data_IF_798075756955
#
_entry.id   IF_798075756955
#
_cell.length_a   1.000
_cell.length_b   1.000
_cell.length_c   1.000
_cell.angle_alpha   90.00
_cell.angle_beta   90.00
_cell.angle_gamma   90.00
#
_symmetry.space_group_name_H-M   'P 1'
#
loop_
_entity.id
_entity.type
_entity.pdbx_description
1 polymer ?
#
# COMPACT_ATOMS: atom_id res chain seq x y z
N UNK A 1 -13.34 -22.76 -23.03
CA UNK A 1 -12.45 -22.41 -21.94
C UNK A 1 -12.80 -21.86 -21.36
N UNK A 2 -12.97 -22.91 -20.30
CA UNK A 2 -13.61 -22.63 -18.88
C UNK A 2 -12.13 -23.31 -17.69
N UNK A 3 -11.19 -23.25 -18.16
CA UNK A 3 -10.19 -23.97 -17.02
C UNK A 3 -9.11 -23.58 -16.36
N UNK A 4 -9.24 -22.11 -15.89
CA UNK A 4 -8.49 -21.39 -15.52
C UNK A 4 -8.86 -20.96 -14.41
N UNK A 5 -10.05 -20.68 -13.95
CA UNK A 5 -10.67 -19.64 -12.73
C UNK A 5 -10.78 -20.95 -11.50
N UNK A 6 -10.36 -22.10 -11.87
CA UNK A 6 -10.27 -23.12 -10.26
C UNK A 6 -9.28 -23.65 -9.82
N UNK A 7 -7.77 -22.79 -10.18
CA UNK A 7 -6.47 -23.10 -9.45
C UNK A 7 -6.34 -22.47 -8.53
N UNK A 8 -7.12 -21.30 -7.76
CA UNK A 8 -6.64 -20.36 -6.68
C UNK A 8 -8.28 -20.53 -6.38
N UNK A 9 -8.79 -21.10 -5.02
CA UNK A 9 -9.58 -20.64 -4.25
C UNK A 9 -9.10 -19.12 -2.93
N UNK A 10 -9.75 -18.83 -3.01
CA UNK A 10 -9.52 -17.40 -1.78
C UNK A 10 -8.88 -17.47 -1.01
N UNK A 11 -7.85 -18.88 -0.28
CA UNK A 11 -7.63 -19.22 0.22
C UNK A 11 -6.16 -19.26 -0.16
N UNK A 12 -6.57 -20.24 -1.64
CA UNK A 12 -5.05 -20.69 -1.97
C UNK A 12 -4.04 -19.61 -2.29
N UNK A 13 -4.69 -18.64 -3.37
CA UNK A 13 -3.85 -17.06 -3.43
C UNK A 13 -3.58 -16.66 -2.16
N UNK A 14 -4.21 -16.13 -1.14
CA UNK A 14 -4.02 -15.67 0.45
C UNK A 14 -2.59 -16.71 0.64
N UNK A 15 -2.51 -18.07 0.88
CA UNK A 15 -1.63 -18.71 0.57
C UNK A 15 -0.05 -18.71 0.28
N UNK A 16 -0.50 -18.66 -0.92
CA UNK A 16 0.48 -18.44 -2.13
C UNK A 16 1.22 -16.80 -1.78
N UNK A 17 0.56 -15.81 -1.88
CA UNK A 17 0.84 -14.48 -1.31
C UNK A 17 1.46 -14.15 -0.30
N UNK A 18 1.07 -15.21 0.99
CA UNK A 18 1.79 -15.42 2.68
C UNK A 18 2.79 -15.64 2.06
N UNK A 19 3.19 -17.28 1.51
CA UNK A 19 4.56 -17.74 1.32
C UNK A 19 5.80 -16.88 0.39
N UNK A 20 5.41 -16.01 -0.27
CA UNK A 20 5.74 -14.72 -1.13
C UNK A 20 6.54 -13.73 -0.06
N UNK A 21 5.75 -13.27 1.24
CA UNK A 21 6.07 -12.50 2.47
C UNK A 21 6.82 -12.80 3.10
N UNK A 22 7.73 -13.80 3.30
CA UNK A 22 8.76 -13.91 4.20
C UNK A 22 10.01 -13.03 3.83
N UNK A 23 9.97 -12.68 4.88
CA UNK A 23 11.29 -11.72 5.82
C UNK A 23 12.71 -12.87 5.21
N UNK A 24 13.51 -12.45 4.88
CA UNK A 24 15.11 -13.12 4.84
C UNK A 24 15.89 -12.55 4.80
N UNK A 25 17.03 -12.80 6.06
CA UNK A 25 18.05 -12.46 6.42
C UNK A 25 19.61 -13.24 5.56
N UNK A 26 20.31 -12.22 5.15
CA UNK A 26 21.56 -12.95 4.46
C UNK A 26 22.71 -12.28 5.45
N UNK A 27 23.12 -12.77 6.32
CA UNK A 27 23.42 -12.38 7.56
C UNK A 27 24.89 -12.19 6.70
N UNK A 28 25.93 -12.96 5.93
CA UNK A 28 26.74 -12.92 4.94
C UNK A 28 27.04 -11.76 4.27
N UNK A 29 26.38 -11.06 4.00
CA UNK A 29 26.17 -9.64 2.52
C UNK A 29 25.50 -8.62 3.34
N UNK A 30 24.57 -9.20 4.95
CA UNK A 30 24.38 -8.04 5.76
C UNK A 30 22.64 -7.55 4.80
N UNK A 31 22.62 -8.09 4.54
CA UNK A 31 21.28 -7.82 3.01
C UNK A 31 19.72 -8.50 3.93
N UNK A 32 19.12 -7.68 3.97
CA UNK A 32 17.46 -8.36 4.01
C UNK A 32 16.20 -8.24 2.78
N UNK A 33 16.21 -9.55 2.63
CA UNK A 33 15.15 -9.28 1.51
C UNK A 33 13.82 -9.76 2.01
N UNK A 34 12.59 -8.98 1.25
CA UNK A 34 10.96 -8.95 1.65
C UNK A 34 10.88 -9.16 0.12
N UNK A 35 9.67 -9.93 0.02
CA UNK A 35 9.39 -9.70 -1.76
C UNK A 35 9.72 -10.15 -2.46
N UNK A 36 11.29 -10.77 -2.45
CA UNK A 36 12.10 -10.29 -3.44
C UNK A 36 12.97 -9.05 -3.66
N UNK A 37 12.84 -8.16 -2.83
CA UNK A 37 13.36 -7.39 -2.71
C UNK A 37 14.37 -6.84 -1.88
N UNK A 38 15.42 -6.17 -1.93
CA UNK A 38 15.87 -5.94 -0.75
C UNK A 38 15.50 -4.58 0.11
N UNK A 39 15.55 -4.82 1.53
CA UNK A 39 15.10 -3.89 2.11
C UNK A 39 15.72 -3.90 3.67
N UNK A 40 15.57 -2.22 3.50
CA UNK A 40 16.10 -1.75 5.34
C UNK A 40 15.04 -2.02 6.23
N UNK A 41 15.40 -2.59 7.42
CA UNK A 41 14.16 -2.15 8.43
C UNK A 41 14.91 -1.08 9.61
N UNK A 42 13.24 -0.39 9.49
CA UNK A 42 13.07 0.47 10.41
C UNK A 42 12.51 0.59 11.52
N UNK A 43 12.71 0.94 12.81
CA UNK A 43 12.24 1.31 14.00
C UNK A 43 10.91 2.19 13.46
N UNK A 44 9.62 1.93 13.95
CA UNK A 44 8.55 2.33 13.67
C UNK A 44 8.31 3.90 13.65
N UNK A 45 8.59 4.14 15.44
CA UNK A 45 8.85 5.43 15.19
C UNK A 45 10.01 6.69 14.63
N UNK A 46 10.98 5.87 13.41
CA UNK A 46 12.19 6.20 12.98
C UNK A 46 11.71 7.02 11.77
N UNK A 47 10.36 6.40 11.34
CA UNK A 47 9.21 7.15 10.29
C UNK A 47 8.61 8.63 10.74
N UNK A 48 8.37 8.64 12.19
CA UNK A 48 7.44 9.74 12.83
C UNK A 48 8.55 10.97 13.21
N UNK A 49 9.64 10.20 13.40
CA UNK A 49 10.62 11.60 13.77
C UNK A 49 11.45 12.02 12.36
N UNK A 50 11.56 11.12 11.30
CA UNK A 50 11.63 11.81 9.94
C UNK A 50 10.81 12.83 9.63
N UNK A 51 9.38 12.50 9.87
CA UNK A 51 8.48 12.90 9.34
C UNK A 51 8.04 14.88 10.03
N UNK A 52 8.77 14.28 11.40
CA UNK A 52 8.61 15.76 12.16
C UNK A 52 9.70 16.69 12.05
N UNK A 53 11.16 16.32 11.82
CA UNK A 53 11.64 16.88 11.09
C UNK A 53 11.63 17.55 9.76
N UNK A 54 11.48 16.33 8.73
CA UNK A 54 10.67 16.95 7.54
C UNK A 54 9.54 18.21 7.56
N UNK A 55 9.59 18.49 8.52
CA UNK A 55 8.28 19.41 9.14
C UNK A 55 8.57 20.63 9.39
N UNK A 56 9.91 20.32 10.09
CA UNK A 56 10.76 21.69 10.89
C UNK A 56 11.28 22.50 9.69
N UNK A 57 11.50 21.39 8.59
CA UNK A 57 12.80 22.19 7.68
C UNK A 57 11.80 22.78 6.45
N UNK A 58 10.70 21.91 5.78
CA UNK A 58 9.98 22.65 5.04
C UNK A 58 8.52 22.92 5.45
N UNK A 59 8.34 22.92 6.44
CA UNK A 59 6.75 23.58 6.72
C UNK A 59 5.49 23.08 6.09
N UNK A 60 4.64 23.71 5.51
CA UNK A 60 3.61 23.20 4.72
C UNK A 60 4.10 22.20 3.92
N UNK A 61 4.78 22.24 3.34
CA UNK A 61 5.64 21.49 2.07
C UNK A 61 5.67 20.10 2.17
N UNK A 62 6.34 19.48 3.82
CA UNK A 62 6.66 18.21 4.13
C UNK A 62 5.34 17.28 3.87
N UNK A 63 4.03 17.79 3.86
CA UNK A 63 3.27 16.98 3.72
C UNK A 63 2.61 16.27 2.04
N UNK A 64 3.30 17.39 0.96
CA UNK A 64 3.32 17.18 -0.10
C UNK A 64 4.53 16.30 -0.51
N UNK A 65 5.70 16.40 0.37
CA UNK A 65 6.61 15.65 -0.39
C UNK A 65 6.71 14.36 0.66
N UNK A 66 5.96 13.86 1.10
CA UNK A 66 5.56 12.61 1.98
C UNK A 66 4.92 11.72 0.88
N UNK A 67 3.64 12.61 0.58
CA UNK A 67 3.09 12.16 -0.01
C UNK A 67 3.83 11.43 -1.69
N UNK A 68 4.40 12.77 -2.48
CA UNK A 68 5.40 11.98 -3.42
C UNK A 68 6.43 10.97 -3.44
N UNK A 69 7.26 10.70 -2.01
CA UNK A 69 7.43 9.80 -1.75
C UNK A 69 6.91 8.76 -1.72
N UNK A 70 5.80 8.81 -0.99
CA UNK A 70 4.82 7.35 -0.91
C UNK A 70 4.32 7.01 -2.54
N UNK A 71 3.97 7.91 -3.11
CA UNK A 71 4.08 7.16 -4.84
C UNK A 71 4.72 6.96 -5.03
N UNK A 72 5.70 7.30 -5.33
CA UNK A 72 7.29 6.28 -5.86
C UNK A 72 7.80 5.62 -5.63
N UNK A 73 7.40 5.04 -4.20
CA UNK A 73 7.79 3.65 -3.55
C UNK A 73 6.49 3.22 -3.62
N UNK A 74 5.21 3.08 -3.97
CA UNK A 74 4.10 2.76 -3.76
C UNK A 74 3.67 2.58 -5.80
N UNK A 75 4.69 2.88 -6.21
CA UNK A 75 4.62 2.50 -7.71
C UNK A 75 5.82 1.63 -8.20
N UNK A 76 6.76 1.16 -7.40
CA UNK A 76 7.98 0.53 -7.53
C UNK A 76 7.56 -0.85 -7.16
N UNK A 77 6.40 -0.65 -6.06
CA UNK A 77 5.83 -2.00 -5.35
C UNK A 77 4.93 -2.65 -6.43
N UNK A 78 4.04 -1.89 -6.84
CA UNK A 78 3.07 -1.88 -7.92
C UNK A 78 3.56 -2.45 -9.50
N UNK A 79 4.84 -1.95 -9.79
CA UNK A 79 5.21 -2.82 -10.60
C UNK A 79 5.80 -4.47 -10.32
N UNK A 80 6.53 -4.69 -9.38
CA UNK A 80 6.91 -5.76 -8.70
C UNK A 80 5.65 -6.99 -8.59
N UNK A 81 4.20 -6.06 -8.17
CA UNK A 81 2.76 -7.14 -7.94
C UNK A 81 2.45 -7.01 -9.51
N UNK A 82 2.43 -6.19 -10.35
CA UNK A 82 2.08 -6.82 -11.62
C UNK A 82 3.00 -7.24 -12.84
N UNK A 83 4.47 -7.36 -12.22
CA UNK A 83 4.94 -8.64 -13.08
C UNK A 83 4.90 -9.97 -12.36
N UNK A 84 4.23 -10.26 -10.72
CA UNK A 84 3.40 -11.41 -10.05
C UNK A 84 2.19 -11.77 -10.76
N UNK A 85 1.45 -10.92 -11.02
CA UNK A 85 0.05 -11.09 -11.61
C UNK A 85 0.50 -11.63 -12.48
N UNK A 86 1.13 -11.21 -13.67
CA UNK A 86 1.76 -11.81 -14.98
C UNK A 86 2.15 -13.07 -15.12
N UNK A 87 3.34 -13.67 -14.18
CA UNK A 87 4.05 -14.95 -13.84
C UNK A 87 2.82 -15.96 -13.31
N UNK A 88 1.42 -15.37 -12.92
CA UNK A 88 1.08 -16.15 -12.20
C UNK A 88 -0.34 -16.58 -12.91
N UNK A 89 -0.57 -15.63 -14.19
CA UNK A 89 -1.60 -15.21 -15.13
C UNK A 89 -3.02 -14.57 -14.43
N UNK A 90 -2.49 -13.96 -13.27
CA UNK A 90 -3.87 -13.38 -12.60
C UNK A 90 -3.92 -11.96 -12.61
N UNK A 91 -3.64 -11.42 -14.18
CA UNK A 91 -3.60 -10.54 -14.53
C UNK A 91 -4.85 -9.91 -15.73
N UNK A 92 -5.66 -11.13 -15.67
CA UNK A 92 -6.99 -11.17 -16.71
C UNK A 92 -7.68 -10.20 -15.69
N UNK A 93 -9.12 -9.43 -16.58
CA UNK A 93 -9.93 -8.29 -15.69
C UNK A 93 -10.55 -9.71 -14.77
N UNK A 94 -11.05 -10.40 -14.82
CA UNK A 94 -11.68 -11.46 -13.99
C UNK A 94 -10.72 -11.97 -12.69
N UNK A 95 -9.61 -11.75 -12.67
CA UNK A 95 -8.43 -12.77 -11.47
C UNK A 95 -7.99 -11.29 -10.93
N UNK A 96 -7.39 -10.20 -11.78
CA UNK A 96 -6.92 -8.64 -11.16
C UNK A 96 -7.30 -8.60 -9.75
N UNK A 97 -8.79 -7.73 -10.57
CA UNK A 97 -9.54 -7.63 -8.14
C UNK A 97 -8.86 -8.38 -7.27
N UNK A 98 -8.75 -9.46 -7.16
CA UNK A 98 -8.84 -10.50 -5.99
C UNK A 98 -7.56 -10.89 -5.86
N UNK A 99 -6.45 -10.53 -6.95
CA UNK A 99 -5.00 -10.34 -6.55
C UNK A 99 -4.74 -9.47 -6.13
N UNK A 100 -5.24 -8.20 -6.40
CA UNK A 100 -5.09 -6.29 -5.96
C UNK A 100 -5.11 -6.61 -4.64
N UNK A 101 -6.40 -7.08 -4.30
CA UNK A 101 -7.17 -7.29 -2.78
C UNK A 101 -6.67 -7.75 -1.92
N UNK A 102 -5.71 -8.91 -2.29
CA UNK A 102 -5.15 -9.85 -1.69
C UNK A 102 -3.68 -9.85 -1.22
N UNK A 103 -3.02 -9.15 -2.58
CA UNK A 103 -1.90 -8.50 -2.40
C UNK A 103 -1.50 -7.34 -1.18
N UNK A 104 -3.04 -6.02 -0.85
CA UNK A 104 -2.73 -5.25 -0.42
C UNK A 104 -2.89 -5.61 0.73
N UNK A 105 -4.01 -6.68 1.14
CA UNK A 105 -4.68 -7.12 2.32
C UNK A 105 -3.27 -8.38 3.24
N UNK A 106 -2.33 -8.77 2.64
CA UNK A 106 -1.92 -9.56 2.46
C UNK A 106 -0.16 -8.73 2.69
N UNK A 107 0.24 -7.91 2.37
CA UNK A 107 1.30 -6.99 2.75
C UNK A 107 1.21 -6.65 4.26
N UNK A 108 2.38 -6.95 4.37
CA UNK A 108 3.10 -7.03 6.15
C UNK A 108 4.01 -6.18 6.13
N UNK A 109 3.93 -5.01 5.44
CA UNK A 109 5.31 -3.90 5.33
C UNK A 109 5.62 -2.70 6.87
N UNK A 110 4.81 -3.71 7.60
CA UNK A 110 4.49 -2.71 8.84
C UNK A 110 3.98 -0.97 8.64
N UNK A 111 3.04 -1.03 7.76
CA UNK A 111 2.27 0.21 7.21
C UNK A 111 0.83 0.14 8.35
N UNK A 112 0.83 -0.81 8.68
CA UNK A 112 -0.43 -1.06 9.20
C UNK A 112 -1.42 -2.40 8.84
N UNK A 113 -2.67 -2.98 9.33
CA UNK A 113 -2.89 -3.98 8.48
C UNK A 113 -4.42 -3.04 7.46
N UNK A 114 -3.98 -3.25 6.48
CA UNK A 114 -4.79 -2.83 5.09
C UNK A 114 -6.16 -4.07 4.84
N UNK A 115 -7.17 -3.40 4.55
CA UNK A 115 -8.30 -4.05 3.98
C UNK A 115 -9.03 -3.14 2.98
N UNK A 116 -8.83 -3.90 1.98
CA UNK A 116 -9.63 -3.12 0.74
C UNK A 116 -11.23 -3.80 0.70
N UNK A 117 -12.14 -2.66 1.09
CA UNK A 117 -13.47 -2.54 1.17
C UNK A 117 -14.34 -2.42 -0.11
N UNK A 118 -13.88 -1.65 -0.61
CA UNK A 118 -14.39 -1.42 -2.40
C UNK A 118 -13.38 -1.67 -3.08
N UNK A 119 -13.09 -2.17 -4.39
CA UNK A 119 -12.44 -2.42 -5.66
C UNK A 119 -13.37 -2.37 -6.64
N UNK A 120 -13.50 -1.65 -7.36
CA UNK A 120 -13.82 -1.12 -8.62
C UNK A 120 -12.93 -0.97 -9.71
N UNK A 121 -12.47 -1.66 -10.64
CA UNK A 121 -11.48 -1.17 -11.34
C UNK A 121 -11.88 -0.08 -12.89
N UNK A 122 -13.06 -0.74 -13.79
CA UNK A 122 -13.71 -0.54 -14.65
C UNK A 122 -14.31 1.33 -14.25
N UNK A 123 -14.21 1.32 -13.48
CA UNK A 123 -14.46 3.08 -12.73
C UNK A 123 -13.49 3.71 -12.41
N UNK A 124 -12.38 2.85 -11.57
CA UNK A 124 -11.23 3.21 -11.09
C UNK A 124 -11.87 4.16 -9.80
N UNK A 125 -12.41 3.00 -9.41
CA UNK A 125 -12.83 3.24 -7.40
C UNK A 125 -12.24 2.54 -6.84
N UNK A 126 -11.60 2.86 -5.09
CA UNK A 126 -11.34 1.72 -4.44
C UNK A 126 -11.69 2.43 -3.06
N UNK A 127 -12.19 1.57 -1.85
CA UNK A 127 -11.70 2.22 -0.66
C UNK A 127 -10.92 1.19 0.42
N UNK A 128 -10.05 1.74 0.89
CA UNK A 128 -8.97 0.86 1.61
C UNK A 128 -9.15 1.50 3.12
N UNK A 129 -9.31 0.79 3.90
CA UNK A 129 -9.19 1.29 5.38
C UNK A 129 -7.77 0.69 5.84
N UNK A 130 -6.64 1.44 6.87
CA UNK A 130 -5.59 0.98 7.21
C UNK A 130 -5.70 0.93 8.92
N UNK A 131 -5.83 -0.14 9.72
CA UNK A 131 -5.86 -0.45 11.21
C UNK A 131 -4.20 0.05 11.57
N UNK A 132 -3.80 0.42 12.59
CA UNK A 132 -2.97 0.49 13.49
C UNK A 132 -1.89 1.28 12.23
N UNK A 133 -2.38 2.74 11.33
CA UNK A 133 -1.67 3.43 10.72
C UNK A 133 -0.13 3.50 11.43
N UNK A 134 1.08 3.24 11.38
CA UNK A 134 1.84 3.71 11.22
C UNK A 134 2.69 5.25 11.29
N UNK A 135 1.96 5.82 10.31
CA UNK A 135 1.62 7.51 10.25
C UNK A 135 0.59 8.04 11.56
N UNK A 136 -0.43 7.51 12.06
CA UNK A 136 -1.08 8.35 12.52
C UNK A 136 -1.51 7.59 14.22
N UNK A 137 -0.27 6.59 14.29
CA UNK A 137 -0.20 6.26 15.68
C UNK A 137 0.73 6.98 16.32
N UNK A 138 1.86 7.30 16.21
CA UNK A 138 2.87 8.18 17.02
C UNK A 138 2.51 9.90 16.57
N UNK A 139 1.77 10.25 16.16
CA UNK A 139 1.32 11.62 15.42
C UNK A 139 1.13 12.55 16.87
N UNK A 140 0.22 11.87 17.55
CA UNK A 140 -0.11 12.51 18.81
C UNK A 140 -2.14 12.98 17.58
N UNK A 141 -3.05 14.06 18.55
CA UNK A 141 -3.92 14.49 18.50
C UNK A 141 -3.45 15.54 16.56
N UNK A 142 -4.37 15.55 15.64
CA UNK A 142 -4.55 15.86 14.66
C UNK A 142 -5.56 16.94 14.24
N UNK A 143 -6.23 18.12 13.93
CA UNK A 143 -7.23 18.64 13.20
C UNK A 143 -7.69 18.24 11.73
N UNK A 144 -6.97 17.14 11.08
CA UNK A 144 -7.26 17.03 9.66
C UNK A 144 -6.33 15.94 9.20
N UNK A 145 -6.45 15.20 8.30
CA UNK A 145 -5.43 13.87 8.00
C UNK A 145 -4.40 14.21 7.96
N UNK A 146 -3.60 13.29 8.41
CA UNK A 146 -2.15 12.97 8.04
C UNK A 146 -1.07 12.25 7.62
N UNK A 147 -2.19 11.35 7.05
CA UNK A 147 -1.50 9.82 6.42
C UNK A 147 -0.92 10.40 5.25
N UNK A 148 0.09 11.03 4.75
CA UNK A 148 0.42 11.60 3.18
C UNK A 148 1.46 10.80 2.74
N UNK A 149 1.96 9.46 3.45
CA UNK A 149 3.05 8.80 2.88
C UNK A 149 2.30 7.24 2.22
N UNK A 150 1.14 7.20 3.27
CA UNK A 150 0.07 6.20 3.08
C UNK A 150 -0.81 6.31 1.41
N UNK A 151 -0.85 7.77 2.30
CA UNK A 151 -2.37 8.12 0.65
C UNK A 151 -1.26 7.82 -1.09
N UNK A 152 -0.51 9.01 -0.64
CA UNK A 152 0.62 8.36 -2.02
C UNK A 152 0.96 7.13 -2.32
N UNK A 153 1.54 6.24 -1.50
CA UNK A 153 1.93 4.63 -1.80
C UNK A 153 0.66 4.22 -2.38
N UNK A 154 -0.43 4.07 -1.92
CA UNK A 154 -2.18 3.55 -2.82
C UNK A 154 -2.14 4.44 -3.39
N UNK A 155 -1.87 5.57 -4.02
CA UNK A 155 -2.04 6.26 -5.28
C UNK A 155 -1.28 5.09 -6.45
N UNK A 156 0.00 4.83 -5.65
CA UNK A 156 1.00 4.44 -6.64
C UNK A 156 1.17 2.99 -7.38
N UNK A 157 0.74 1.98 -6.01
CA UNK A 157 0.11 0.74 -6.12
C UNK A 157 -0.72 0.55 -7.06
N UNK A 158 -2.24 1.23 -6.52
CA UNK A 158 -3.47 1.33 -7.98
C UNK A 158 -3.18 1.57 -9.02
N UNK A 159 -2.78 2.92 -9.19
CA UNK A 159 -2.32 3.13 -10.47
C UNK A 159 -1.51 2.70 -11.44
N UNK A 160 -0.63 2.05 -10.34
CA UNK A 160 0.16 0.91 -11.69
C UNK A 160 -0.47 -0.44 -12.35
N UNK A 161 -1.10 -0.90 -10.77
CA UNK A 161 -1.88 -2.15 -10.72
C UNK A 161 -3.23 -2.34 -12.28
N UNK A 162 -3.77 -1.09 -12.02
CA UNK A 162 -4.83 -0.93 -12.91
C UNK A 162 -4.29 -0.11 -14.02
N UNK A 163 -3.59 -0.03 -14.49
CA UNK A 163 -3.31 1.07 -15.34
C UNK A 163 -4.05 2.76 -15.37
N UNK A 164 -4.74 2.86 -14.54
CA UNK A 164 -5.30 4.49 -14.28
C UNK A 164 -4.55 5.20 -13.48
N UNK A 165 -4.99 6.64 -14.09
CA UNK A 165 -4.23 7.59 -12.83
C UNK A 165 -5.06 7.73 -11.59
N UNK A 166 -4.75 6.84 -10.81
CA UNK A 166 -5.50 6.84 -9.43
C UNK A 166 -4.99 7.63 -8.85
N UNK A 167 -6.07 9.11 -7.78
CA UNK A 167 -5.96 9.39 -6.57
C UNK A 167 -6.23 8.92 -4.75
N UNK A 168 -5.59 8.98 -4.14
CA UNK A 168 -5.60 8.52 -2.74
C UNK A 168 -6.27 9.51 -2.26
N UNK A 169 -7.50 9.47 -1.43
CA UNK A 169 -7.72 10.71 -0.16
C UNK A 169 -7.96 10.35 1.18
N UNK A 170 -7.70 10.67 2.25
CA UNK A 170 -7.95 10.22 3.84
C UNK A 170 -8.96 10.83 4.13
N UNK A 171 -9.92 9.96 4.22
CA UNK A 171 -11.52 10.98 4.95
C UNK A 171 -11.56 10.38 6.40
N UNK A 172 -10.86 9.83 6.51
CA UNK A 172 -11.01 9.12 8.14
C UNK A 172 -9.37 8.63 8.69
N UNK A 173 -9.45 9.53 10.02
CA UNK A 173 -7.51 9.38 10.59
C UNK A 173 -7.67 9.11 11.95
N UNK A 174 -6.87 7.73 12.17
CA UNK A 174 -7.18 7.93 13.66
C UNK A 174 -6.43 9.17 14.56
N UNK A 175 -5.42 9.51 13.90
CA UNK A 175 -4.64 11.05 14.57
C UNK A 175 -5.69 12.22 14.78
N UNK A 176 -6.90 12.00 13.93
CA UNK A 176 -8.16 13.14 13.87
C UNK A 176 -9.02 12.66 15.27
N UNK A 177 -9.09 11.44 15.76
CA UNK A 177 -9.84 10.82 16.63
C UNK A 177 -10.48 9.78 15.90
N UNK A 178 -10.35 9.68 14.88
CA UNK A 178 -11.52 8.56 14.18
C UNK A 178 -11.00 7.31 14.50
N UNK A 179 -11.76 5.73 14.42
CA UNK A 179 -11.50 4.54 14.40
C UNK A 179 -10.39 4.04 14.03
N UNK A 180 -10.16 4.17 12.81
CA UNK A 180 -8.86 4.17 11.32
C UNK A 180 -8.90 4.81 11.12
N UNK A 181 -7.95 4.43 9.73
CA UNK A 181 -7.95 5.54 8.84
C UNK A 181 -8.16 4.94 7.06
N UNK A 182 -9.04 5.92 6.54
CA UNK A 182 -9.93 5.46 5.75
C UNK A 182 -9.37 6.76 4.62
N UNK A 183 -9.25 5.68 3.22
CA UNK A 183 -8.85 6.24 2.13
C UNK A 183 -9.74 6.38 1.04
N UNK A 184 -10.34 7.17 0.48
CA UNK A 184 -11.22 6.49 -1.40
C UNK A 184 -9.71 7.14 -2.23
N UNK A 185 -10.07 5.94 -3.20
CA UNK A 185 -9.32 6.13 -4.33
C UNK A 185 -10.16 6.44 -4.96
N UNK A 186 -9.90 7.44 -6.53
CA UNK A 186 -10.49 7.82 -7.72
C UNK A 186 -9.80 8.17 -8.77
N UNK A 187 -10.14 7.81 -10.43
CA UNK A 187 -9.54 8.47 -10.88
C UNK A 187 -9.48 10.27 -10.68
N UNK A 188 -7.86 10.16 -11.21
CA UNK A 188 -7.47 11.77 -11.06
C UNK A 188 -8.31 12.55 -12.26
N UNK A 189 -8.54 13.25 -11.95
CA UNK A 189 -9.07 14.17 -12.74
C UNK A 189 -7.78 15.69 -13.24
N UNK A 190 -7.39 14.98 -14.15
CA UNK A 190 -6.59 16.07 -14.77
C UNK A 190 -6.84 17.49 -15.21
#
# INVERSE_FOLDING_TARGET
MSGFLGRYSSNGLRRLISSLNSIRFRDEVGEVEYFGQKVVLLRRDAFSLIRKELSRVAGTASGVIMEVAGRRVGTEEGIVLSSKAEGLGLNSPEALPDFMRTAVEESNMGFGKMKVKELEIPIGRAVVIVQNSFEAEDAGVSLKPICRFTSGYLEGIFSQLTGKNMRAQEIECKAKGDTDCKFILSLSTS
#
